data_IF_895551464038
#
_entry.id   IF_895551464038
#
_cell.length_a   1.000
_cell.length_b   1.000
_cell.length_c   1.000
_cell.angle_alpha   90.00
_cell.angle_beta   90.00
_cell.angle_gamma   90.00
#
_symmetry.space_group_name_H-M   'P 1'
#
loop_
_entity.id
_entity.type
_entity.pdbx_description
1 polymer ?
#
# COMPACT_ATOMS: atom_id res chain seq x y z
N UNK A 1 -2.89 -5.71 -19.87
CA UNK A 1 -1.78 -6.87 -20.27
C UNK A 1 -1.13 -6.75 -19.08
N UNK A 2 -0.18 -7.96 -18.26
CA UNK A 2 0.59 -7.80 -16.95
C UNK A 2 2.35 -7.18 -17.71
N UNK A 3 2.56 -6.61 -17.14
CA UNK A 3 4.07 -5.80 -17.35
C UNK A 3 5.15 -6.83 -17.26
N UNK A 4 5.93 -7.59 -18.34
CA UNK A 4 6.82 -8.63 -17.64
C UNK A 4 8.26 -7.95 -17.39
N UNK A 5 8.90 -8.22 -16.62
CA UNK A 5 10.56 -7.56 -16.28
C UNK A 5 11.25 -7.63 -17.67
N UNK A 6 11.84 -6.31 -17.96
CA UNK A 6 12.65 -6.02 -19.28
C UNK A 6 11.82 -5.77 -20.42
N UNK A 7 10.11 -5.27 -20.27
CA UNK A 7 9.87 -4.45 -21.33
C UNK A 7 9.90 -2.76 -21.14
N UNK A 8 10.06 -2.25 -22.60
CA UNK A 8 10.64 -0.99 -22.20
C UNK A 8 8.85 -0.38 -22.33
N UNK A 9 9.26 1.17 -21.83
CA UNK A 9 8.28 2.09 -21.53
C UNK A 9 8.33 3.25 -21.88
N UNK A 10 7.74 4.05 -22.63
CA UNK A 10 8.36 5.42 -23.16
C UNK A 10 8.32 6.14 -21.61
N UNK A 11 8.87 7.45 -21.65
CA UNK A 11 8.86 8.04 -20.59
C UNK A 11 7.12 9.38 -21.13
N UNK A 12 7.28 9.25 -22.33
CA UNK A 12 6.05 10.14 -22.18
C UNK A 12 4.37 9.13 -21.81
N UNK A 13 4.70 7.92 -21.92
CA UNK A 13 3.43 7.30 -21.61
C UNK A 13 3.48 6.76 -19.53
N UNK A 14 4.46 6.76 -19.29
CA UNK A 14 4.69 7.05 -17.64
C UNK A 14 4.36 8.27 -17.16
N UNK A 15 4.54 9.12 -17.75
CA UNK A 15 4.35 10.77 -17.41
C UNK A 15 2.72 11.00 -17.61
N UNK A 16 1.88 10.72 -18.14
CA UNK A 16 0.68 10.68 -18.62
C UNK A 16 0.31 9.60 -17.35
N UNK A 17 0.50 8.35 -17.03
CA UNK A 17 -0.14 7.31 -16.02
C UNK A 17 0.19 8.00 -14.80
N UNK A 18 1.55 9.23 -14.56
CA UNK A 18 1.62 9.73 -13.20
C UNK A 18 0.78 10.94 -13.04
N UNK A 19 0.12 11.75 -14.09
CA UNK A 19 -0.34 12.79 -14.23
C UNK A 19 0.60 13.94 -14.40
N UNK A 20 1.12 14.03 -14.56
CA UNK A 20 2.66 14.93 -14.54
C UNK A 20 3.24 14.59 -16.09
N UNK A 21 3.97 16.19 -16.16
CA UNK A 21 3.94 16.55 -17.69
C UNK A 21 5.48 15.64 -18.18
N UNK A 22 5.80 15.65 -19.39
CA UNK A 22 6.40 14.17 -20.29
C UNK A 22 7.79 14.96 -19.14
N UNK A 23 8.09 16.78 -19.21
CA UNK A 23 9.27 17.24 -19.03
C UNK A 23 10.06 16.94 -17.45
N UNK A 24 8.80 16.89 -16.73
CA UNK A 24 9.17 17.00 -15.41
C UNK A 24 9.71 15.65 -15.03
N UNK A 25 8.90 14.39 -15.81
CA UNK A 25 9.62 13.03 -15.32
C UNK A 25 10.54 12.73 -16.50
N UNK A 26 11.28 13.87 -17.48
CA UNK A 26 12.33 13.46 -18.05
C UNK A 26 13.32 14.42 -16.99
N UNK A 27 13.34 15.21 -16.22
CA UNK A 27 14.03 15.58 -15.51
C UNK A 27 14.19 15.04 -14.15
N UNK A 28 13.17 14.15 -13.48
CA UNK A 28 13.59 13.20 -12.63
C UNK A 28 14.41 11.77 -13.05
N UNK A 29 14.36 11.61 -14.43
CA UNK A 29 15.41 10.29 -15.04
C UNK A 29 16.59 11.04 -15.24
N UNK A 30 16.36 12.51 -15.66
CA UNK A 30 18.18 13.44 -15.44
C UNK A 30 18.71 12.94 -14.64
N UNK A 31 18.26 13.16 -13.13
CA UNK A 31 18.47 13.48 -11.70
C UNK A 31 18.86 12.12 -11.43
N UNK A 32 18.80 10.85 -12.02
CA UNK A 32 18.78 9.66 -11.57
C UNK A 32 17.92 8.98 -10.70
N UNK A 33 17.09 9.36 -10.45
CA UNK A 33 15.48 9.40 -10.00
C UNK A 33 14.90 8.29 -9.85
N UNK A 34 14.79 8.14 -11.44
CA UNK A 34 13.78 7.27 -11.60
C UNK A 34 14.68 5.78 -12.00
N UNK A 35 14.28 4.49 -11.20
CA UNK A 35 14.91 3.03 -11.31
C UNK A 35 14.89 2.67 -12.45
N UNK A 36 15.97 2.22 -13.04
CA UNK A 36 16.38 1.84 -14.74
C UNK A 36 15.98 2.68 -15.58
N UNK A 37 15.73 3.90 -15.93
CA UNK A 37 15.86 5.07 -16.48
C UNK A 37 17.22 5.25 -17.48
N UNK A 38 16.79 4.92 -18.54
CA UNK A 38 17.47 5.24 -19.53
C UNK A 38 17.47 5.88 -20.98
N UNK A 39 18.93 7.03 -21.59
CA UNK A 39 18.36 6.98 -22.92
C UNK A 39 18.39 6.60 -24.01
N UNK A 40 17.41 6.24 -25.17
CA UNK A 40 17.95 5.42 -25.98
C UNK A 40 18.63 6.51 -27.59
N UNK A 41 19.10 5.55 -28.63
CA UNK A 41 20.00 6.35 -28.82
C UNK A 41 19.27 7.37 -29.82
N UNK A 42 17.71 7.82 -30.00
CA UNK A 42 16.98 8.83 -30.47
C UNK A 42 16.92 9.93 -29.41
N UNK A 43 17.56 9.84 -28.29
CA UNK A 43 17.65 10.94 -27.08
C UNK A 43 15.91 11.00 -26.40
N UNK A 44 15.68 9.59 -26.68
CA UNK A 44 14.60 9.79 -25.88
C UNK A 44 14.28 8.73 -24.72
N UNK A 45 13.88 9.38 -23.62
CA UNK A 45 13.96 8.34 -22.25
C UNK A 45 12.85 7.44 -21.93
N UNK A 46 13.61 5.97 -21.60
CA UNK A 46 12.68 5.27 -21.55
C UNK A 46 12.88 4.31 -20.14
N UNK A 47 12.15 3.71 -19.68
CA UNK A 47 12.62 3.08 -18.58
C UNK A 47 12.09 1.34 -19.08
N UNK A 48 13.00 0.30 -18.30
CA UNK A 48 12.95 -0.95 -18.72
C UNK A 48 12.52 -1.56 -17.25
N UNK A 49 11.23 -1.93 -17.45
CA UNK A 49 10.56 -2.22 -16.78
C UNK A 49 10.70 -3.47 -15.13
N UNK A 50 11.27 -3.33 -13.82
CA UNK A 50 11.54 -4.03 -12.98
C UNK A 50 10.18 -4.10 -11.65
N UNK A 51 10.69 -5.02 -10.91
CA UNK A 51 10.31 -4.34 -9.30
C UNK A 51 10.39 -3.68 -8.92
N UNK A 52 11.99 -2.55 -8.95
CA UNK A 52 11.75 -1.52 -8.31
C UNK A 52 11.92 -0.64 -8.48
N UNK A 53 11.20 -0.35 -10.27
CA UNK A 53 10.88 0.61 -11.18
C UNK A 53 9.08 0.34 -10.55
N UNK A 54 8.14 -0.44 -10.44
CA UNK A 54 6.85 -0.59 -9.91
C UNK A 54 6.53 -0.09 -8.77
N UNK A 55 7.46 -0.73 -7.63
CA UNK A 55 7.57 -0.18 -6.41
C UNK A 55 7.49 1.71 -6.53
N UNK A 56 9.07 1.79 -7.31
CA UNK A 56 8.81 3.52 -6.97
C UNK A 56 7.75 4.33 -7.82
N UNK A 57 7.58 3.75 -9.01
CA UNK A 57 6.13 4.32 -9.72
C UNK A 57 4.96 4.21 -8.56
N UNK A 58 4.36 3.27 -7.97
CA UNK A 58 3.00 3.13 -7.30
C UNK A 58 3.05 3.91 -5.52
N UNK A 59 4.42 4.58 -5.71
CA UNK A 59 4.56 5.27 -4.84
C UNK A 59 4.87 6.95 -4.79
N UNK A 60 3.99 6.96 -6.16
CA UNK A 60 4.74 8.58 -6.83
C UNK A 60 3.25 8.19 -7.92
N UNK A 61 2.32 7.71 -8.20
CA UNK A 61 1.54 7.96 -9.01
C UNK A 61 0.61 8.51 -8.53
N UNK A 62 -0.32 10.06 -8.57
CA UNK A 62 -1.75 10.61 -7.87
C UNK A 62 -0.65 11.80 -6.89
N UNK A 63 0.44 11.64 -6.81
CA UNK A 63 1.44 12.70 -5.94
C UNK A 63 1.19 14.58 -6.22
N UNK A 64 0.97 14.88 -5.81
CA UNK A 64 1.07 16.63 -6.58
C UNK A 64 2.51 16.86 -7.10
N UNK A 65 2.78 17.25 -7.90
CA UNK A 65 4.05 17.28 -8.75
C UNK A 65 5.36 18.51 -8.42
N UNK A 66 4.78 18.85 -7.23
CA UNK A 66 5.91 19.64 -6.28
C UNK A 66 6.35 18.84 -4.80
N UNK A 67 5.83 17.43 -5.05
CA UNK A 67 6.33 16.99 -3.94
C UNK A 67 7.43 16.02 -4.04
N UNK A 68 8.25 16.50 -4.54
CA UNK A 68 9.94 16.13 -4.50
C UNK A 68 10.36 14.88 -3.03
N UNK A 69 9.63 13.83 -3.60
CA UNK A 69 10.06 12.89 -2.82
C UNK A 69 11.78 12.81 -3.15
N UNK A 70 12.82 13.28 -2.36
CA UNK A 70 14.12 12.72 -2.70
C UNK A 70 13.74 11.21 -2.32
N UNK A 71 14.25 10.44 -3.22
CA UNK A 71 14.08 9.02 -3.03
C UNK A 71 14.98 8.51 -1.79
N UNK A 72 14.26 7.35 -0.99
CA UNK A 72 14.26 7.01 0.25
C UNK A 72 15.95 7.43 0.70
N UNK A 73 16.54 7.97 1.29
CA UNK A 73 17.91 7.75 1.73
C UNK A 73 17.90 6.59 2.65
N UNK A 74 18.91 6.10 3.06
CA UNK A 74 18.96 4.25 3.37
C UNK A 74 18.15 4.76 4.78
N UNK A 75 18.22 5.63 5.50
CA UNK A 75 17.74 6.14 7.00
C UNK A 75 16.21 6.37 6.61
N UNK A 76 15.41 6.94 5.80
CA UNK A 76 13.99 6.88 5.78
C UNK A 76 13.43 5.65 5.27
N UNK A 77 14.21 4.80 4.43
CA UNK A 77 13.73 3.03 4.21
C UNK A 77 13.66 2.67 5.62
N UNK A 78 14.24 2.53 6.84
CA UNK A 78 14.38 1.77 8.03
C UNK A 78 13.49 2.93 8.71
N UNK A 79 13.19 3.75 8.96
CA UNK A 79 12.01 4.68 9.50
C UNK A 79 10.92 4.38 8.76
N UNK A 80 10.67 4.13 7.45
CA UNK A 80 9.30 3.28 6.91
C UNK A 80 8.90 1.89 7.81
N UNK A 81 10.25 1.43 7.12
CA UNK A 81 9.63 -0.13 8.04
C UNK A 81 9.42 -0.48 9.51
N UNK A 82 9.88 0.79 10.06
CA UNK A 82 9.63 0.85 11.76
C UNK A 82 8.29 0.98 12.17
N UNK A 83 8.18 2.29 11.03
CA UNK A 83 6.53 2.57 11.22
C UNK A 83 5.64 1.82 11.00
N UNK A 84 5.94 1.23 9.53
CA UNK A 84 5.07 -0.13 8.48
C UNK A 84 4.79 -1.31 9.54
N UNK A 85 6.28 -1.70 10.35
CA UNK A 85 5.81 -2.72 11.63
C UNK A 85 5.02 -2.54 12.90
N UNK A 86 5.10 -1.37 13.21
CA UNK A 86 4.24 -0.77 14.34
C UNK A 86 2.80 -0.54 13.96
N UNK A 87 2.37 -0.48 12.89
CA UNK A 87 0.97 -0.57 12.20
C UNK A 87 0.56 -1.77 12.15
N UNK A 88 1.18 -2.84 11.75
CA UNK A 88 0.72 -4.40 11.47
C UNK A 88 0.48 -4.91 12.98
N UNK A 89 1.80 -3.89 14.23
CA UNK A 89 1.35 -4.72 15.51
C UNK A 89 -0.01 -4.51 16.17
N UNK A 90 -0.15 -3.04 15.98
CA UNK A 90 -1.20 -2.19 16.15
C UNK A 90 -2.83 -3.00 15.90
N UNK A 91 -2.78 -3.42 14.44
CA UNK A 91 -4.01 -4.18 13.49
C UNK A 91 -3.95 -5.28 14.17
N UNK A 92 -2.86 -6.52 14.33
CA UNK A 92 -2.96 -7.79 15.00
C UNK A 92 -3.53 -7.50 16.23
N UNK A 93 -3.03 -6.25 17.47
CA UNK A 93 -3.83 -6.20 18.60
C UNK A 93 -5.20 -5.77 18.44
N UNK A 94 -5.71 -5.55 17.55
CA UNK A 94 -7.37 -4.96 17.12
C UNK A 94 -7.82 -6.33 16.68
N UNK A 95 -7.32 -6.91 15.84
CA UNK A 95 -7.64 -8.33 15.54
C UNK A 95 -8.22 -8.94 16.63
N UNK A 96 -7.30 -8.86 17.25
CA UNK A 96 -7.26 -9.85 18.80
C UNK A 96 -8.20 -9.84 19.43
N UNK A 97 -8.26 -8.48 20.03
CA UNK A 97 -9.90 -7.60 20.78
C UNK A 97 -10.87 -8.02 20.02
N UNK A 98 -11.07 -8.04 18.61
CA UNK A 98 -11.96 -8.15 18.03
C UNK A 98 -12.70 -9.67 18.20
N UNK A 99 -11.94 -10.57 18.18
CA UNK A 99 -12.37 -11.91 18.15
C UNK A 99 -12.56 -12.65 19.84
N UNK A 100 -11.75 -11.52 20.55
CA UNK A 100 -12.11 -11.81 22.42
C UNK A 100 -13.53 -11.24 21.98
N UNK A 101 -14.21 -10.00 21.95
CA UNK A 101 -15.56 -9.23 22.05
C UNK A 101 -16.70 -10.04 21.37
N UNK A 102 -16.14 -10.65 20.41
CA UNK A 102 -16.98 -12.14 19.57
C UNK A 102 -17.56 -12.94 20.18
N UNK A 103 -16.61 -13.23 20.90
CA UNK A 103 -16.24 -14.05 21.72
C UNK A 103 -17.42 -14.50 23.35
N UNK A 104 -17.07 -13.40 23.42
CA UNK A 104 -17.88 -12.62 24.81
C UNK A 104 -19.16 -12.73 24.62
N UNK A 105 -19.97 -12.15 23.16
CA UNK A 105 -21.11 -11.72 22.71
C UNK A 105 -21.56 -13.22 22.33
N UNK A 106 -21.10 -13.78 21.79
CA UNK A 106 -21.69 -15.37 21.47
C UNK A 106 -22.04 -16.05 23.05
N UNK A 107 -21.63 -15.79 23.79
CA UNK A 107 -21.37 -16.39 25.59
C UNK A 107 -22.53 -15.93 26.08
N UNK A 108 -22.33 -14.21 25.91
CA UNK A 108 -23.91 -13.28 26.13
C UNK A 108 -25.31 -13.88 25.97
N UNK A 109 -25.07 -13.78 24.46
CA UNK A 109 -26.59 -14.74 23.42
C UNK A 109 -26.75 -15.90 24.43
N UNK A 110 -26.19 -17.05 24.79
CA UNK A 110 -26.23 -17.71 25.37
C UNK A 110 -26.32 -18.12 26.71
N UNK A 111 -26.18 -17.22 27.62
CA UNK A 111 -26.37 -17.22 28.91
C UNK A 111 -27.98 -16.51 28.84
N UNK A 112 -28.15 -15.54 28.37
CA UNK A 112 -30.10 -15.09 27.98
C UNK A 112 -30.65 -15.94 27.79
N UNK A 113 -30.17 -17.07 26.30
CA UNK A 113 -31.18 -17.65 25.94
C UNK A 113 -31.71 -18.75 27.55
N UNK A 114 -30.69 -19.10 27.73
CA UNK A 114 -30.74 -20.02 29.38
C UNK A 114 -31.52 -19.40 29.98
N UNK A 115 -31.47 -18.26 30.59
CA UNK A 115 -32.22 -17.20 31.78
C UNK A 115 -33.58 -17.43 31.31
N UNK A 116 -33.96 -17.32 29.62
CA UNK A 116 -35.38 -16.93 29.45
C UNK A 116 -35.73 -18.40 29.44
N UNK A 117 -35.44 -19.66 28.96
CA UNK A 117 -35.88 -20.48 28.87
C UNK A 117 -35.98 -21.05 30.30
N UNK A 118 -35.66 -20.64 31.46
CA UNK A 118 -35.46 -21.21 32.85
C UNK A 118 -36.99 -20.09 33.68
N UNK A 119 -36.63 -18.78 32.81
CA UNK A 119 -38.03 -18.14 32.98
C UNK A 119 -39.57 -18.41 32.84
N UNK A 120 -39.24 -18.84 31.69
CA UNK A 120 -40.31 -19.92 31.17
C UNK A 120 -41.19 -20.82 31.50
N UNK A 121 -40.30 -21.73 31.98
CA UNK A 121 -40.46 -23.05 31.89
C UNK A 121 -40.50 -22.90 33.58
N UNK A 122 -40.80 -22.53 34.11
CA UNK A 122 -41.27 -21.90 35.70
C UNK A 122 -42.56 -21.99 36.37
N UNK A 123 -43.77 -21.70 34.85
CA UNK A 123 -45.08 -21.14 35.30
C UNK A 123 -45.45 -22.50 34.72
N UNK A 124 -45.11 -23.50 35.25
CA UNK A 124 -46.03 -24.72 34.49
C UNK A 124 -45.66 -25.95 35.95
N UNK A 125 -45.61 -25.26 36.92
CA UNK A 125 -46.20 -26.07 38.33
C UNK A 125 -47.48 -25.65 38.95
#
# INVERSE_FOLDING_TARGET
MPLKPGNRMDASEIAEWMGISRQHFTLSCRRGQVPNAYQSRGGHWRVRYSKEFEEWFLLRVGMPTDFFIGGPTPQSYESFNDRMSEERRQVEMLEKALKKRQKLLRQAEKSERRIQQELNGGDAS
#
